data_IF_528945325911
#
_entry.id   IF_528945325911
#
_cell.length_a   1.000
_cell.length_b   1.000
_cell.length_c   1.000
_cell.angle_alpha   90.00
_cell.angle_beta   90.00
_cell.angle_gamma   90.00
#
_symmetry.space_group_name_H-M   'P 1'
#
loop_
_entity.id
_entity.type
_entity.pdbx_description
1 polymer ?
#
# COMPACT_ATOMS: atom_id res chain seq x y z
N UNK A 1 42.17 -22.84 16.84
CA UNK A 1 41.37 -22.83 18.14
C UNK A 1 40.70 -21.32 18.25
N UNK A 2 39.23 -20.85 18.22
CA UNK A 2 38.32 -20.09 18.45
C UNK A 2 37.48 -20.11 20.22
N UNK A 3 38.49 -19.40 20.20
CA UNK A 3 37.89 -18.69 22.07
C UNK A 3 36.27 -17.74 21.35
N UNK A 4 35.81 -18.10 22.91
CA UNK A 4 34.06 -17.57 22.40
C UNK A 4 33.59 -17.82 24.12
N UNK A 5 32.54 -16.37 24.27
CA UNK A 5 31.94 -16.53 25.66
C UNK A 5 30.53 -16.53 25.74
N UNK A 6 30.33 -17.84 26.31
CA UNK A 6 28.94 -18.07 26.58
C UNK A 6 27.77 -16.57 27.26
N UNK A 7 26.81 -16.65 26.63
CA UNK A 7 25.91 -15.43 26.78
C UNK A 7 25.15 -15.27 27.91
N UNK A 8 24.90 -16.26 28.48
CA UNK A 8 24.31 -16.81 29.75
C UNK A 8 25.80 -16.44 30.98
N UNK A 9 26.79 -17.05 30.69
CA UNK A 9 27.04 -17.19 32.11
C UNK A 9 28.94 -16.35 32.28
N UNK A 10 29.18 -15.99 30.63
CA UNK A 10 30.42 -15.50 30.60
C UNK A 10 31.53 -16.25 30.32
N UNK A 11 31.81 -17.76 30.92
CA UNK A 11 32.51 -18.48 30.98
C UNK A 11 33.02 -18.61 29.12
N UNK A 12 34.60 -18.38 29.81
CA UNK A 12 35.14 -18.31 28.04
C UNK A 12 35.88 -19.98 28.04
N UNK A 13 35.34 -20.27 26.51
CA UNK A 13 35.25 -21.74 25.83
C UNK A 13 36.20 -21.59 24.66
N UNK A 14 36.90 -22.70 24.48
CA UNK A 14 37.74 -22.69 23.03
C UNK A 14 37.42 -24.26 22.46
N UNK A 15 36.97 -24.01 21.49
CA UNK A 15 36.90 -24.84 20.24
C UNK A 15 37.77 -25.11 18.77
N UNK A 16 37.71 -26.17 18.43
CA UNK A 16 38.39 -26.52 17.49
C UNK A 16 37.78 -25.95 15.67
N UNK A 17 38.62 -25.52 15.08
CA UNK A 17 38.56 -24.46 14.12
C UNK A 17 37.21 -25.62 12.91
N UNK A 18 36.83 -26.39 13.05
CA UNK A 18 35.75 -27.37 12.21
C UNK A 18 34.63 -27.07 13.18
N UNK A 19 34.61 -26.15 14.08
CA UNK A 19 32.82 -26.63 15.12
C UNK A 19 32.79 -25.27 14.60
N UNK A 20 32.61 -24.38 13.83
CA UNK A 20 32.07 -23.29 13.50
C UNK A 20 30.87 -23.32 12.71
N UNK A 21 29.52 -22.73 13.44
CA UNK A 21 27.84 -23.05 13.10
C UNK A 21 27.36 -24.66 13.96
N UNK A 22 27.76 -25.10 14.43
CA UNK A 22 26.97 -26.44 14.96
C UNK A 22 27.34 -25.79 16.85
N UNK A 23 26.21 -26.35 17.37
CA UNK A 23 25.80 -26.17 18.69
C UNK A 23 26.78 -27.08 19.51
N UNK A 24 27.32 -26.57 20.27
CA UNK A 24 28.63 -26.50 21.76
C UNK A 24 27.83 -26.49 23.26
N UNK A 25 27.96 -27.87 23.81
CA UNK A 25 27.59 -27.37 25.22
C UNK A 25 28.60 -26.53 26.16
N UNK A 26 28.18 -25.55 27.22
CA UNK A 26 28.65 -25.04 27.99
C UNK A 26 29.11 -26.25 28.96
N UNK A 27 30.80 -25.95 29.41
CA UNK A 27 31.27 -26.22 30.09
C UNK A 27 31.20 -25.87 31.16
N UNK A 28 30.58 -24.75 31.86
CA UNK A 28 30.54 -24.17 32.91
C UNK A 28 28.91 -23.92 33.48
N UNK A 29 28.13 -24.23 32.77
CA UNK A 29 26.81 -23.86 32.81
C UNK A 29 25.99 -24.67 32.22
N UNK A 30 26.26 -25.25 31.19
CA UNK A 30 25.42 -26.38 30.96
C UNK A 30 24.62 -26.02 29.17
N UNK A 31 24.18 -24.64 29.08
CA UNK A 31 23.88 -24.30 27.56
C UNK A 31 23.96 -24.77 26.39
N UNK A 32 23.32 -24.54 25.44
CA UNK A 32 23.64 -25.12 24.13
C UNK A 32 23.92 -23.87 23.78
N UNK A 33 25.27 -23.09 23.49
CA UNK A 33 26.09 -22.11 22.61
C UNK A 33 26.50 -22.59 21.07
N UNK A 34 25.85 -21.84 20.06
CA UNK A 34 26.51 -21.46 18.82
C UNK A 34 27.83 -21.10 18.89
N UNK A 35 29.10 -21.79 18.57
CA UNK A 35 30.29 -21.38 17.89
C UNK A 35 29.75 -20.53 16.72
N UNK A 36 29.93 -19.17 17.11
CA UNK A 36 30.09 -18.22 16.00
C UNK A 36 31.45 -17.22 15.95
N UNK A 37 32.20 -17.06 15.15
CA UNK A 37 33.43 -16.67 14.78
C UNK A 37 33.43 -15.27 15.20
N UNK A 38 34.08 -14.62 15.81
CA UNK A 38 33.86 -13.34 16.60
C UNK A 38 34.67 -12.15 15.33
N UNK A 39 35.35 -12.63 14.78
CA UNK A 39 36.05 -12.40 13.29
C UNK A 39 35.49 -11.74 12.35
N UNK A 40 34.35 -12.08 12.01
CA UNK A 40 33.19 -12.01 11.31
C UNK A 40 32.32 -11.38 11.92
N UNK A 41 32.19 -10.94 13.39
CA UNK A 41 31.36 -9.99 13.95
C UNK A 41 31.92 -8.42 13.57
N UNK A 42 32.84 -8.17 13.40
CA UNK A 42 33.44 -7.27 14.14
C UNK A 42 33.91 -6.58 12.35
N UNK A 43 33.49 -7.20 11.38
CA UNK A 43 33.50 -7.33 9.67
C UNK A 43 32.43 -6.95 8.89
N UNK A 44 31.27 -7.79 9.93
CA UNK A 44 29.91 -7.53 9.00
C UNK A 44 29.26 -5.74 9.81
N UNK A 45 29.99 -5.50 10.96
CA UNK A 45 29.73 -3.86 10.80
C UNK A 45 30.00 -2.86 9.70
N UNK A 46 30.93 -3.14 8.24
CA UNK A 46 31.16 -2.41 6.98
C UNK A 46 30.42 -3.01 5.68
N UNK A 47 30.23 -4.24 5.42
CA UNK A 47 29.42 -5.01 4.62
C UNK A 47 28.28 -5.40 4.93
N UNK A 48 27.00 -4.46 4.41
CA UNK A 48 25.73 -5.13 4.68
C UNK A 48 25.10 -6.58 4.16
N UNK A 49 24.76 -7.52 4.95
CA UNK A 49 24.67 -8.82 4.67
C UNK A 49 24.05 -8.99 3.15
N UNK A 50 24.38 -10.27 2.45
CA UNK A 50 23.62 -10.11 1.42
C UNK A 50 22.17 -9.90 1.31
N UNK A 51 21.37 -10.32 2.54
CA UNK A 51 20.10 -10.39 3.07
C UNK A 51 19.58 -9.03 3.29
N UNK A 52 20.32 -8.31 4.28
CA UNK A 52 20.33 -6.48 4.70
C UNK A 52 20.05 -6.47 3.15
N UNK A 53 20.95 -6.28 1.99
CA UNK A 53 20.72 -5.50 0.46
C UNK A 53 19.89 -6.06 0.14
N UNK A 54 19.01 -7.17 0.13
CA UNK A 54 18.23 -7.69 -0.78
C UNK A 54 17.05 -7.10 -0.24
N UNK A 55 16.86 -6.91 1.46
CA UNK A 55 15.99 -6.73 2.01
C UNK A 55 15.77 -4.98 1.71
N UNK A 56 17.01 -4.43 1.78
CA UNK A 56 16.75 -2.62 1.47
C UNK A 56 16.23 -2.76 -0.21
N UNK A 57 17.27 -3.28 -1.04
CA UNK A 57 16.77 -3.12 -2.28
C UNK A 57 15.14 -3.81 -3.23
N UNK A 58 14.51 -4.24 -2.14
CA UNK A 58 13.12 -4.76 -2.55
C UNK A 58 12.24 -3.65 -1.46
N UNK A 59 12.83 -3.32 -0.51
CA UNK A 59 12.13 -2.16 0.13
C UNK A 59 12.47 -0.49 -0.04
N UNK A 60 12.76 -0.33 -1.40
CA UNK A 60 13.17 0.88 -1.57
C UNK A 60 12.45 2.25 -1.05
N UNK A 61 12.69 3.35 -0.67
CA UNK A 61 11.84 4.28 -0.06
C UNK A 61 11.24 4.63 -0.88
N UNK A 62 9.51 4.75 -0.34
CA UNK A 62 8.28 5.19 -1.11
C UNK A 62 8.67 5.73 -2.14
N UNK A 63 8.72 5.68 -3.50
CA UNK A 63 9.11 6.66 -4.15
C UNK A 63 7.94 7.79 -4.72
N UNK A 64 7.49 7.99 -3.48
CA UNK A 64 6.34 8.87 -3.21
C UNK A 64 6.44 10.14 -3.86
N UNK A 65 7.55 11.36 -4.63
CA UNK A 65 7.48 11.63 -5.40
C UNK A 65 7.12 11.49 -6.90
N UNK A 66 7.67 9.99 -7.29
CA UNK A 66 7.23 10.06 -8.62
C UNK A 66 5.74 9.28 -8.90
N UNK A 67 5.03 8.59 -7.67
CA UNK A 67 3.57 8.97 -7.39
C UNK A 67 3.03 9.47 -7.45
N UNK A 68 3.49 10.78 -6.79
CA UNK A 68 2.67 11.84 -6.56
C UNK A 68 2.60 12.48 -7.90
N UNK A 69 3.72 12.62 -8.97
CA UNK A 69 3.65 13.58 -10.45
C UNK A 69 2.94 12.82 -10.65
N UNK A 70 2.95 11.57 -11.09
CA UNK A 70 1.68 10.80 -11.80
C UNK A 70 0.58 11.02 -11.48
N UNK A 71 0.13 11.39 -10.16
CA UNK A 71 -1.24 11.84 -10.11
C UNK A 71 -1.24 13.18 -10.18
N UNK A 72 -0.26 14.23 -9.95
CA UNK A 72 -0.65 15.39 -10.27
C UNK A 72 -1.04 15.41 -12.15
N UNK A 73 0.11 15.24 -12.75
CA UNK A 73 0.27 15.37 -14.30
C UNK A 73 -0.96 14.45 -14.62
N UNK A 74 -1.29 13.00 -13.85
CA UNK A 74 -2.28 12.23 -14.98
C UNK A 74 -3.39 13.14 -14.50
N UNK A 75 -3.96 13.73 -12.94
CA UNK A 75 -5.10 14.15 -12.95
C UNK A 75 -5.45 15.55 -13.95
N UNK A 76 -4.56 16.07 -13.75
CA UNK A 76 -4.30 17.39 -15.22
C UNK A 76 -4.40 16.95 -16.33
N UNK A 77 -3.92 16.13 -16.85
CA UNK A 77 -4.07 15.85 -18.02
C UNK A 77 -5.75 15.06 -18.27
N UNK A 78 -6.55 14.28 -17.70
CA UNK A 78 -7.25 13.86 -17.29
C UNK A 78 -8.20 15.23 -17.05
N UNK A 79 -8.27 15.62 -16.62
CA UNK A 79 -8.94 17.27 -16.33
C UNK A 79 -9.07 17.88 -17.46
N UNK A 80 -8.32 18.37 -17.92
CA UNK A 80 -8.26 19.20 -19.40
C UNK A 80 -8.75 18.23 -20.60
N UNK A 81 -8.39 16.81 -20.52
CA UNK A 81 -9.15 16.08 -21.47
C UNK A 81 -10.34 15.83 -21.44
N UNK A 82 -10.92 16.11 -20.52
CA UNK A 82 -12.46 16.07 -19.84
C UNK A 82 -12.99 17.20 -20.13
N UNK A 83 -12.53 18.71 -19.79
CA UNK A 83 -13.21 19.72 -19.75
C UNK A 83 -13.02 20.53 -21.41
N UNK A 84 -12.19 20.54 -21.71
CA UNK A 84 -11.86 21.82 -23.04
C UNK A 84 -12.55 20.88 -24.02
N UNK A 85 -12.81 19.75 -24.18
CA UNK A 85 -13.87 19.40 -25.60
C UNK A 85 -15.35 19.53 -24.86
N UNK A 86 -16.05 19.26 -23.13
CA UNK A 86 -16.94 19.54 -22.72
C UNK A 86 -17.41 21.13 -22.94
N UNK A 87 -16.45 21.77 -22.56
CA UNK A 87 -16.73 23.81 -23.14
C UNK A 87 -16.69 24.01 -24.39
N UNK A 88 -16.41 23.45 -25.41
CA UNK A 88 -16.11 23.63 -26.88
C UNK A 88 -17.30 22.88 -27.40
N UNK A 89 -17.81 21.56 -27.24
CA UNK A 89 -18.92 20.88 -27.82
C UNK A 89 -20.26 20.94 -27.20
N UNK A 90 -20.09 21.55 -26.20
CA UNK A 90 -21.24 21.92 -25.06
C UNK A 90 -22.09 23.16 -25.51
N UNK A 91 -23.77 23.25 -25.82
CA UNK A 91 -24.16 24.24 -25.85
C UNK A 91 -24.62 25.17 -24.25
N UNK A 92 -24.14 26.08 -24.39
CA UNK A 92 -24.51 26.97 -23.15
C UNK A 92 -26.01 27.05 -22.64
N UNK A 93 -26.93 26.89 -23.47
CA UNK A 93 -28.23 26.06 -23.30
C UNK A 93 -28.53 24.77 -22.40
N UNK A 94 -27.71 23.90 -22.31
CA UNK A 94 -27.93 22.55 -22.26
C UNK A 94 -28.06 22.73 -20.44
N UNK A 95 -28.52 21.53 -20.00
CA UNK A 95 -29.01 21.52 -18.47
C UNK A 95 -27.51 21.11 -17.65
N UNK A 96 -26.91 20.40 -18.66
CA UNK A 96 -25.17 19.60 -17.66
C UNK A 96 -24.50 20.71 -17.97
N UNK A 97 -24.03 21.66 -19.33
CA UNK A 97 -23.57 22.70 -18.87
C UNK A 97 -23.57 23.50 -17.57
N UNK A 98 -24.95 24.03 -17.51
CA UNK A 98 -25.82 24.66 -15.77
C UNK A 98 -25.01 23.57 -14.88
N UNK A 99 -25.02 22.47 -14.69
CA UNK A 99 -24.38 21.28 -13.58
C UNK A 99 -23.49 21.74 -13.78
N UNK A 100 -22.78 21.32 -14.27
CA UNK A 100 -20.70 20.66 -14.38
C UNK A 100 -19.90 22.03 -14.45
N UNK A 101 -20.37 23.50 -15.10
CA UNK A 101 -19.61 24.72 -15.67
C UNK A 101 -19.92 25.59 -15.15
N UNK A 102 -20.74 25.63 -14.55
CA UNK A 102 -21.06 27.28 -13.52
C UNK A 102 -20.46 27.48 -12.35
N UNK A 103 -19.89 28.24 -12.15
CA UNK A 103 -19.19 28.57 -10.95
C UNK A 103 -18.25 27.65 -10.49
N UNK A 104 -17.65 27.82 -9.21
CA UNK A 104 -15.84 27.29 -9.08
C UNK A 104 -16.35 25.92 -8.45
N UNK A 105 -17.67 25.82 -8.30
CA UNK A 105 -17.69 24.46 -7.07
C UNK A 105 -17.90 23.11 -7.75
N UNK A 106 -18.35 22.86 -9.08
CA UNK A 106 -18.60 21.84 -9.81
C UNK A 106 -17.10 21.56 -10.35
N UNK A 107 -16.28 22.58 -11.01
CA UNK A 107 -14.84 22.47 -11.16
C UNK A 107 -14.42 21.51 -10.17
N UNK A 108 -14.07 22.17 -9.23
CA UNK A 108 -13.79 22.02 -8.35
C UNK A 108 -13.70 20.15 -7.61
N UNK A 109 -14.96 20.30 -7.65
CA UNK A 109 -15.29 18.45 -7.35
C UNK A 109 -14.87 17.81 -8.27
N UNK A 110 -15.46 17.81 -9.50
CA UNK A 110 -14.92 17.13 -10.63
C UNK A 110 -13.38 16.72 -10.79
N UNK A 111 -12.36 18.16 -10.36
CA UNK A 111 -11.41 18.11 -9.68
C UNK A 111 -10.77 16.74 -8.71
N UNK A 112 -11.89 16.71 -7.83
CA UNK A 112 -11.69 15.83 -6.65
C UNK A 112 -11.75 14.29 -7.15
N UNK A 113 -12.88 13.94 -8.05
CA UNK A 113 -13.49 12.95 -8.64
C UNK A 113 -12.27 12.43 -9.63
N UNK A 114 -11.56 13.48 -10.75
CA UNK A 114 -10.42 13.20 -11.25
C UNK A 114 -9.44 12.51 -10.41
N UNK A 115 -8.68 13.34 -9.48
CA UNK A 115 -7.84 12.50 -8.50
C UNK A 115 -8.16 11.69 -8.03
N UNK A 116 -9.10 11.62 -7.54
CA UNK A 116 -9.65 9.70 -6.57
C UNK A 116 -9.38 9.00 -7.95
N UNK A 117 -10.31 8.75 -9.08
CA UNK A 117 -9.72 7.91 -10.08
C UNK A 117 -8.47 8.17 -10.43
N UNK A 118 -7.78 8.68 -10.74
CA UNK A 118 -6.37 8.70 -11.05
C UNK A 118 -5.23 7.15 -9.74
N UNK A 119 -5.78 7.70 -8.80
CA UNK A 119 -5.56 7.40 -7.49
C UNK A 119 -6.24 5.70 -7.05
N UNK A 120 -7.12 5.66 -7.42
CA UNK A 120 -7.89 4.40 -7.90
C UNK A 120 -7.13 3.37 -8.73
N UNK A 121 -6.84 4.21 -10.24
CA UNK A 121 -6.26 3.77 -11.61
C UNK A 121 -4.61 2.57 -10.56
N UNK A 122 -3.85 4.00 -10.40
CA UNK A 122 -3.14 3.38 -9.89
C UNK A 122 -2.94 2.55 -9.17
N UNK A 123 -3.74 2.47 -7.82
CA UNK A 123 -3.74 1.24 -6.81
C UNK A 123 -4.33 -0.12 -7.56
N UNK A 124 -5.56 -0.23 -8.77
CA UNK A 124 -5.78 -1.06 -9.50
C UNK A 124 -4.69 -1.64 -10.35
N UNK A 125 -3.81 -0.78 -10.97
CA UNK A 125 -3.07 -1.61 -11.61
C UNK A 125 -1.82 -2.44 -10.59
N UNK A 126 -1.49 -1.71 -9.23
CA UNK A 126 -0.75 -2.63 -8.12
C UNK A 126 -0.86 -3.84 -7.53
N UNK A 127 -2.62 -4.10 -7.74
CA UNK A 127 -3.26 -5.30 -7.36
C UNK A 127 -3.10 -6.64 -8.63
N UNK A 128 -3.24 -5.65 -9.51
CA UNK A 128 -3.48 -6.39 -11.03
C UNK A 128 -2.05 -7.36 -11.03
N UNK A 129 -0.89 -6.03 -11.09
CA UNK A 129 0.39 -6.91 -11.18
C UNK A 129 1.02 -8.02 -9.96
N UNK A 130 0.60 -7.10 -8.86
CA UNK A 130 0.34 -8.65 -7.69
C UNK A 130 -0.07 -10.19 -7.95
N UNK A 131 -1.47 -10.27 -8.59
CA UNK A 131 -2.07 -11.17 -8.88
C UNK A 131 -1.62 -11.69 -10.04
N UNK A 132 -0.67 -10.97 -11.19
CA UNK A 132 -0.11 -11.70 -12.36
C UNK A 132 1.33 -12.58 -12.07
N UNK A 133 1.50 -12.20 -10.91
CA UNK A 133 3.03 -12.54 -9.78
C UNK A 133 2.27 -13.47 -9.26
N UNK A 134 1.61 -13.69 -8.73
CA UNK A 134 0.99 -14.72 -7.83
C UNK A 134 0.77 -16.24 -8.82
N UNK A 135 0.16 -15.85 -10.09
CA UNK A 135 -0.06 -16.76 -11.15
C UNK A 135 1.76 -17.54 -11.74
N UNK A 136 2.55 -16.63 -11.70
CA UNK A 136 3.65 -16.68 -12.40
C UNK A 136 4.53 -17.93 -10.82
N UNK A 137 4.55 -19.03 -10.96
CA UNK A 137 4.90 -19.61 -9.36
C UNK A 137 6.04 -19.51 -9.25
N UNK A 138 6.56 -18.93 -8.02
CA UNK A 138 7.62 -18.64 -7.69
C UNK A 138 8.62 -19.59 -7.59
N UNK A 139 7.80 -21.07 -7.02
CA UNK A 139 8.72 -22.07 -6.19
C UNK A 139 8.48 -23.34 -7.21
N UNK A 140 8.98 -23.94 -7.52
CA UNK A 140 8.27 -24.58 -8.52
C UNK A 140 8.38 -26.30 -7.01
N UNK A 141 7.75 -26.85 -7.17
CA UNK A 141 7.72 -27.75 -6.15
C UNK A 141 8.75 -29.16 -5.80
N UNK A 142 10.23 -28.75 -6.02
CA UNK A 142 11.19 -29.84 -6.02
C UNK A 142 12.75 -29.10 -5.70
N UNK A 143 12.76 -27.82 -4.65
CA UNK A 143 14.20 -27.56 -4.59
C UNK A 143 13.78 -27.74 -2.84
N UNK A 144 15.16 -28.94 -2.70
CA UNK A 144 15.69 -29.10 -1.11
C UNK A 144 16.39 -28.02 -0.53
N UNK A 145 15.54 -27.25 0.14
CA UNK A 145 16.34 -25.84 0.55
C UNK A 145 17.41 -26.08 2.16
N UNK A 146 18.15 -27.42 1.86
CA UNK A 146 18.84 -28.01 3.16
C UNK A 146 19.88 -26.93 3.71
N UNK A 147 20.82 -26.37 2.45
CA UNK A 147 21.60 -25.72 3.00
C UNK A 147 21.84 -23.89 2.69
N UNK A 148 22.19 -23.35 3.37
CA UNK A 148 22.26 -21.92 3.34
C UNK A 148 22.58 -21.36 1.69
N UNK A 149 23.36 -22.31 1.23
CA UNK A 149 23.09 -21.59 -0.21
C UNK A 149 22.06 -21.86 -1.31
N UNK A 150 21.41 -22.93 -1.12
CA UNK A 150 20.69 -23.20 -1.63
C UNK A 150 19.19 -21.69 -1.40
N UNK A 151 19.11 -21.77 -0.17
CA UNK A 151 18.08 -20.76 0.32
C UNK A 151 18.65 -19.32 -0.36
N UNK A 152 19.89 -19.10 -0.44
CA UNK A 152 20.29 -17.32 -1.27
C UNK A 152 20.38 -17.93 -2.58
N UNK A 153 20.23 -18.81 -3.06
CA UNK A 153 20.06 -19.13 -4.48
C UNK A 153 18.86 -18.94 -4.91
N UNK A 154 18.17 -19.66 -4.24
CA UNK A 154 16.06 -19.44 -4.84
C UNK A 154 15.60 -17.64 -4.07
N UNK A 155 16.65 -17.28 -2.77
CA UNK A 155 16.10 -15.93 -2.81
C UNK A 155 16.58 -14.76 -3.79
N UNK A 156 17.61 -15.40 -4.61
CA UNK A 156 18.20 -14.42 -6.13
C UNK A 156 17.59 -14.32 -7.07
N UNK A 157 16.77 -16.43 -7.52
CA UNK A 157 16.10 -16.58 -8.36
C UNK A 157 14.75 -15.87 -8.30
N UNK A 158 14.11 -15.72 -7.16
CA UNK A 158 12.83 -15.45 -7.11
C UNK A 158 12.97 -13.60 -6.91
N UNK A 159 14.30 -12.78 -6.68
CA UNK A 159 14.60 -11.09 -6.85
C UNK A 159 14.32 -11.21 -8.29
N UNK A 160 15.33 -11.99 -9.32
CA UNK A 160 15.24 -11.40 -10.62
C UNK A 160 13.91 -12.02 -11.24
N UNK A 161 13.24 -12.91 -10.64
CA UNK A 161 11.67 -13.02 -11.52
C UNK A 161 11.43 -12.01 -11.49
N UNK A 162 10.95 -11.51 -9.92
CA UNK A 162 10.33 -10.54 -9.19
C UNK A 162 10.87 -8.84 -9.95
N UNK A 163 12.14 -8.84 -10.83
CA UNK A 163 12.46 -7.82 -11.14
C UNK A 163 11.70 -7.70 -12.74
N UNK A 164 11.24 -8.78 -13.36
CA UNK A 164 11.32 -9.03 -14.48
C UNK A 164 9.76 -9.12 -14.87
N UNK A 165 9.04 -9.05 -13.78
CA UNK A 165 7.39 -8.92 -13.37
C UNK A 165 7.10 -7.53 -12.88
N UNK A 166 7.88 -7.08 -12.46
CA UNK A 166 7.92 -5.56 -11.51
C UNK A 166 6.87 -5.68 -10.23
N UNK A 167 6.94 -7.00 -9.67
CA UNK A 167 6.53 -7.63 -8.08
C UNK A 167 7.39 -7.33 -7.18
N UNK A 168 7.37 -5.93 -6.56
CA UNK A 168 7.55 -5.91 -5.06
C UNK A 168 6.90 -6.29 -3.85
N UNK A 169 5.93 -6.98 -4.06
CA UNK A 169 4.78 -7.01 -2.49
C UNK A 169 5.10 -8.78 -2.06
N UNK A 170 4.81 -9.45 -3.03
CA UNK A 170 5.28 -11.04 -2.92
C UNK A 170 6.82 -11.33 -2.48
N UNK A 171 7.60 -10.88 -3.51
CA UNK A 171 9.10 -11.16 -3.70
C UNK A 171 9.41 -10.56 -2.34
N UNK A 172 8.97 -9.85 -1.55
CA UNK A 172 9.33 -9.26 -0.40
C UNK A 172 9.29 -10.00 0.81
N UNK A 173 8.05 -10.32 0.67
CA UNK A 173 7.55 -11.05 2.03
C UNK A 173 8.25 -12.49 2.34
N UNK A 174 8.27 -12.96 0.79
CA UNK A 174 9.02 -14.67 0.59
C UNK A 174 10.32 -14.53 1.13
N UNK A 175 11.02 -13.89 0.27
CA UNK A 175 12.25 -13.56 0.88
C UNK A 175 12.82 -13.24 1.90
N UNK A 176 11.79 -12.38 2.41
CA UNK A 176 11.85 -12.14 4.28
C UNK A 176 11.70 -13.09 5.02
N UNK A 177 10.32 -14.19 4.34
CA UNK A 177 10.29 -15.22 5.60
C UNK A 177 11.69 -16.19 4.92
N UNK A 178 12.21 -16.38 4.14
CA UNK A 178 13.20 -17.08 3.83
C UNK A 178 14.32 -17.06 4.60
N UNK A 179 14.86 -15.36 4.88
CA UNK A 179 15.83 -15.04 5.39
C UNK A 179 15.80 -15.24 6.76
N UNK A 180 14.75 -15.22 7.34
CA UNK A 180 13.83 -15.39 8.83
C UNK A 180 14.64 -16.60 8.80
N UNK A 181 14.48 -17.65 8.31
CA UNK A 181 14.40 -19.40 8.37
C UNK A 181 16.03 -19.49 8.42
N UNK A 182 16.60 -18.93 7.23
CA UNK A 182 17.60 -18.96 7.09
C UNK A 182 18.66 -18.83 8.92
N UNK A 183 18.64 -18.10 9.05
CA UNK A 183 18.85 -17.67 10.81
C UNK A 183 18.30 -18.86 11.89
N UNK A 184 17.53 -19.05 11.91
CA UNK A 184 16.84 -19.25 13.41
C UNK A 184 16.87 -20.85 12.70
N UNK A 185 16.28 -21.37 11.75
CA UNK A 185 16.45 -22.72 11.31
C UNK A 185 15.22 -23.51 11.55
N UNK A 186 14.01 -22.05 12.31
CA UNK A 186 12.49 -23.10 12.27
C UNK A 186 11.03 -22.48 11.86
N UNK A 187 10.82 -23.45 11.10
CA UNK A 187 9.35 -22.37 10.84
C UNK A 187 8.44 -21.26 11.85
N UNK A 188 8.64 -21.93 12.58
CA UNK A 188 7.80 -21.17 13.72
C UNK A 188 8.27 -19.63 13.56
N UNK A 189 9.26 -19.71 13.75
CA UNK A 189 9.83 -17.93 13.82
C UNK A 189 9.60 -17.63 12.64
N UNK A 190 9.84 -18.24 11.43
CA UNK A 190 9.10 -18.18 10.11
C UNK A 190 8.24 -17.44 9.55
N UNK A 191 6.69 -17.84 10.34
CA UNK A 191 5.54 -17.95 10.19
C UNK A 191 5.37 -16.54 11.46
N UNK A 192 5.86 -16.10 12.39
CA UNK A 192 5.65 -15.02 13.25
C UNK A 192 5.98 -14.30 12.53
N UNK A 193 7.04 -14.45 11.65
CA UNK A 193 7.57 -13.15 11.06
C UNK A 193 6.98 -12.65 9.68
N UNK A 194 6.22 -13.89 8.91
CA UNK A 194 5.13 -13.64 8.05
C UNK A 194 4.26 -12.83 8.49
N UNK A 195 3.46 -13.11 9.76
CA UNK A 195 2.63 -12.28 10.16
C UNK A 195 2.67 -11.08 10.54
N UNK A 196 4.12 -10.39 10.95
CA UNK A 196 4.49 -9.03 11.37
C UNK A 196 4.29 -8.45 9.84
N UNK A 197 4.94 -9.49 8.57
CA UNK A 197 4.80 -8.56 7.60
C UNK A 197 3.11 -8.44 6.78
N UNK A 198 2.71 -9.40 7.20
CA UNK A 198 1.09 -9.36 6.66
C UNK A 198 0.18 -8.24 6.95
N UNK A 199 0.41 -7.82 8.90
CA UNK A 199 0.36 -6.50 9.66
C UNK A 199 0.88 -5.48 9.00
N UNK A 200 2.11 -5.78 8.73
CA UNK A 200 2.35 -3.82 7.98
C UNK A 200 1.96 -3.68 6.94
N UNK A 201 1.59 -4.57 5.75
CA UNK A 201 1.46 -4.08 4.58
C UNK A 201 -0.32 -4.14 4.46
N UNK A 202 -0.88 -4.59 5.83
CA UNK A 202 -2.52 -4.14 5.52
C UNK A 202 -2.16 -2.75 6.03
N UNK A 203 -1.54 -2.47 7.12
CA UNK A 203 -1.35 -1.22 7.42
C UNK A 203 -1.07 -0.48 6.25
N UNK A 204 -0.04 -0.48 5.37
CA UNK A 204 0.62 0.13 4.76
C UNK A 204 -0.80 0.56 3.14
N UNK A 205 -1.65 -1.11 2.88
CA UNK A 205 -2.85 -0.39 2.39
C UNK A 205 -3.71 0.56 2.60
N UNK A 206 -3.97 0.64 4.11
CA UNK A 206 -4.97 1.38 4.17
C UNK A 206 -4.50 3.09 4.38
N UNK A 207 -3.46 3.31 4.82
CA UNK A 207 -2.45 4.04 4.63
C UNK A 207 -2.60 4.83 3.31
N UNK A 208 -2.75 3.85 2.25
CA UNK A 208 -2.87 4.15 1.04
C UNK A 208 -4.15 4.60 0.81
N UNK A 209 -5.13 4.77 0.97
CA UNK A 209 -6.71 4.69 0.98
C UNK A 209 -7.30 5.70 1.95
N UNK A 210 -5.72 6.59 3.12
CA UNK A 210 -6.41 7.90 4.02
C UNK A 210 -6.71 9.08 3.04
N UNK A 211 -5.98 9.28 2.07
CA UNK A 211 -5.86 10.76 1.03
C UNK A 211 -7.66 10.72 0.19
N UNK A 212 -8.25 9.28 -0.35
CA UNK A 212 -9.45 9.03 -0.97
C UNK A 212 -10.41 9.63 0.26
N UNK A 213 -10.19 9.22 1.05
CA UNK A 213 -11.21 9.27 2.72
C UNK A 213 -11.17 10.51 3.01
N UNK A 214 -10.28 11.18 3.05
CA UNK A 214 -9.94 12.79 3.25
C UNK A 214 -10.70 13.15 1.70
N UNK A 215 -10.98 13.01 0.62
CA UNK A 215 -11.70 13.38 -0.58
C UNK A 215 -13.10 13.01 -0.44
N UNK A 216 -13.61 12.20 -0.14
CA UNK A 216 -14.53 11.63 0.19
C UNK A 216 -15.47 12.16 1.48
N UNK A 217 -14.55 12.24 2.19
CA UNK A 217 -15.50 13.58 2.97
C UNK A 217 -15.54 14.85 2.88
N UNK A 218 -14.43 15.95 2.08
CA UNK A 218 -14.69 16.80 1.55
C UNK A 218 -15.61 17.55 0.65
N UNK A 219 -15.79 16.87 -0.24
CA UNK A 219 -16.49 16.71 -1.44
C UNK A 219 -18.12 17.40 -1.09
N UNK A 220 -19.21 16.37 -0.74
CA UNK A 220 -20.11 17.06 0.25
C UNK A 220 -20.09 18.80 1.19
N UNK A 221 -19.19 18.43 1.84
CA UNK A 221 -18.87 20.26 2.35
C UNK A 221 -18.41 21.17 1.00
N UNK A 222 -17.41 20.90 0.25
CA UNK A 222 -17.63 21.77 -0.97
C UNK A 222 -18.95 21.86 -1.86
N UNK A 223 -19.92 20.85 -2.06
CA UNK A 223 -21.51 21.52 -2.07
C UNK A 223 -22.07 22.23 -1.33
N UNK A 224 -21.92 21.82 0.15
CA UNK A 224 -22.81 22.84 1.25
C UNK A 224 -22.01 23.70 1.10
N UNK A 225 -20.51 24.38 0.60
CA UNK A 225 -20.09 25.92 0.53
C UNK A 225 -20.59 26.65 -0.45
N UNK A 226 -21.00 25.51 -1.94
CA UNK A 226 -22.10 25.87 -2.73
C UNK A 226 -23.18 26.39 -2.53
N UNK A 227 -24.40 25.77 -1.93
CA UNK A 227 -25.29 26.29 -1.64
C UNK A 227 -25.62 27.54 -0.50
N UNK A 228 -24.55 27.43 0.52
CA UNK A 228 -24.36 28.89 1.27
C UNK A 228 -24.05 29.61 0.50
N UNK A 229 -22.98 29.59 -0.77
CA UNK A 229 -22.84 30.82 -1.20
C UNK A 229 -24.34 31.50 -1.82
N UNK A 230 -24.38 30.77 -2.57
CA UNK A 230 -26.23 30.68 -3.65
C UNK A 230 -27.24 31.22 -3.18
N UNK A 231 -27.67 30.83 -1.23
CA UNK A 231 -28.38 31.28 -0.89
C UNK A 231 -28.15 32.68 -0.17
N UNK A 232 -27.02 32.70 0.13
CA UNK A 232 -26.42 34.09 0.65
C UNK A 232 -26.67 35.32 -0.49
N UNK A 233 -26.15 34.99 -1.31
CA UNK A 233 -26.68 36.02 -2.96
C UNK A 233 -28.16 36.11 -3.25
N UNK A 234 -28.73 34.88 -2.82
CA UNK A 234 -30.19 34.93 -3.10
C UNK A 234 -30.98 35.91 -2.33
N UNK A 235 -30.58 35.71 -0.83
CA UNK A 235 -30.80 36.38 0.41
C UNK A 235 -30.34 38.22 0.08
N UNK A 236 -29.52 38.47 -0.41
CA UNK A 236 -28.83 39.43 -0.50
C UNK A 236 -29.19 40.66 -1.49
N UNK A 237 -29.83 39.88 -2.84
CA UNK A 237 -30.45 40.09 -3.67
C UNK A 237 -31.80 40.87 -3.52
N UNK A 238 -32.36 39.86 -2.68
CA UNK A 238 -33.86 40.19 -2.37
C UNK A 238 -34.16 41.26 -1.32
N UNK A 239 -33.36 41.67 -0.58
CA UNK A 239 -33.31 42.58 0.68
C UNK A 239 -32.91 43.76 -0.12
N UNK A 240 -32.19 43.82 -1.15
CA UNK A 240 -32.29 45.33 -2.09
C UNK A 240 -33.63 45.16 -2.56
N UNK A 241 -34.19 44.63 -3.20
CA UNK A 241 -35.82 44.84 -3.42
C UNK A 241 -36.86 45.30 -3.06
N UNK A 242 -36.36 44.70 -1.70
CA UNK A 242 -37.28 44.93 -0.58
C UNK A 242 -36.88 46.24 0.23
N UNK A 243 -35.85 46.72 0.39
CA UNK A 243 -35.33 47.97 0.51
C UNK A 243 -35.47 49.56 -0.07
N UNK A 244 -36.46 49.08 -1.11
CA UNK A 244 -36.90 50.29 -1.98
C UNK A 244 -35.90 51.30 -2.89
N UNK A 245 -34.92 50.33 -3.44
CA UNK A 245 -34.27 50.93 -4.62
C UNK A 245 -34.67 50.17 -5.99
N UNK A 246 -35.73 50.04 -6.21
CA UNK A 246 -36.51 49.60 -6.83
C UNK A 246 -37.75 50.53 -7.16
N UNK A 247 -37.96 51.49 -8.09
CA UNK A 247 -39.21 52.35 -8.68
C UNK A 247 -39.67 51.34 -9.69
N UNK A 248 -39.68 50.79 -10.35
CA UNK A 248 -40.43 50.04 -11.12
C UNK A 248 -41.09 48.14 -10.92
N UNK A 249 -42.18 47.97 -11.62
CA UNK A 249 -42.64 46.85 -10.90
C UNK A 249 -41.99 45.68 -11.86
N UNK A 250 -41.55 46.00 -13.18
CA UNK A 250 -40.86 45.50 -14.20
C UNK A 250 -39.74 44.50 -13.42
N UNK A 251 -39.17 45.65 -12.49
CA UNK A 251 -37.60 44.98 -11.68
C UNK A 251 -38.07 44.27 -11.08
N UNK A 252 -39.23 43.97 -10.48
CA UNK A 252 -39.21 43.34 -9.00
C UNK A 252 -39.33 41.96 -9.68
N UNK A 253 -40.01 41.33 -10.97
CA UNK A 253 -40.10 40.06 -11.25
C UNK A 253 -38.58 39.70 -12.03
N UNK A 254 -37.73 40.83 -12.57
CA UNK A 254 -36.68 40.21 -13.36
C UNK A 254 -35.78 40.08 -11.82
N UNK A 255 -35.34 40.55 -10.89
CA UNK A 255 -35.05 40.57 -9.65
C UNK A 255 -35.39 39.17 -9.24
N UNK A 256 -36.87 38.94 -8.64
CA UNK A 256 -37.24 37.93 -8.05
C UNK A 256 -36.65 36.24 -8.84
N UNK A 257 -36.63 36.19 -10.56
CA UNK A 257 -36.44 35.73 -11.20
C UNK A 257 -34.57 35.18 -11.06
N UNK A 258 -33.83 36.18 -11.01
CA UNK A 258 -32.62 36.06 -10.65
C UNK A 258 -32.71 35.40 -9.44
N UNK A 259 -33.26 35.87 -7.80
CA UNK A 259 -32.89 35.23 -6.93
C UNK A 259 -33.50 33.92 -6.90
N UNK A 260 -34.49 33.50 -7.65
CA UNK A 260 -34.91 31.59 -8.11
C UNK A 260 -33.39 31.41 -8.95
N UNK A 261 -33.13 32.20 -9.64
CA UNK A 261 -31.92 31.32 -10.21
C UNK A 261 -30.87 30.87 -9.45
N UNK A 262 -30.31 31.82 -8.53
CA UNK A 262 -29.65 31.74 -7.91
C UNK A 262 -29.38 30.72 -6.62
N UNK A 263 -30.58 30.33 -6.51
CA UNK A 263 -30.99 29.26 -5.62
C UNK A 263 -30.97 27.93 -5.86
N UNK A 264 -31.85 28.12 -7.47
CA UNK A 264 -31.44 26.90 -7.79
C UNK A 264 -29.99 26.25 -8.63
N UNK A 265 -29.27 27.12 -8.91
CA UNK A 265 -27.33 26.86 -9.10
C UNK A 265 -26.96 26.51 -7.27
N UNK A 266 -27.51 27.22 -6.21
CA UNK A 266 -26.94 26.58 -5.21
C UNK A 266 -27.79 25.03 -5.15
N UNK A 267 -28.48 24.50 -4.93
CA UNK A 267 -28.82 23.39 -4.94
C UNK A 267 -27.93 22.41 -6.09
N UNK A 268 -28.06 22.78 -7.21
CA UNK A 268 -27.71 21.79 -8.47
C UNK A 268 -26.10 21.81 -7.69
N UNK A 269 -25.36 22.20 -7.57
CA UNK A 269 -23.97 22.25 -7.03
C UNK A 269 -23.56 21.17 -5.73
N UNK A 270 -24.97 21.32 -4.71
CA UNK A 270 -24.90 20.27 -3.61
C UNK A 270 -25.04 18.75 -4.55
N UNK A 271 -25.90 18.52 -5.73
CA UNK A 271 -26.59 17.55 -6.24
C UNK A 271 -25.44 17.13 -6.97
N UNK A 272 -24.47 18.00 -7.74
CA UNK A 272 -23.42 17.42 -8.46
C UNK A 272 -22.12 16.72 -7.37
N UNK A 273 -22.24 17.38 -6.20
CA UNK A 273 -21.13 16.86 -5.25
C UNK A 273 -21.21 15.60 -4.21
N UNK A 274 -23.09 15.08 -4.24
CA UNK A 274 -23.56 13.90 -3.43
C UNK A 274 -23.67 12.98 -4.58
N UNK A 275 -23.74 13.69 -6.09
CA UNK A 275 -23.75 12.12 -6.93
C UNK A 275 -22.39 11.95 -7.17
N UNK A 276 -21.24 12.71 -7.58
CA UNK A 276 -19.87 12.28 -7.54
C UNK A 276 -19.39 11.86 -6.12
N UNK A 277 -19.65 12.23 -4.92
CA UNK A 277 -19.16 11.30 -3.52
C UNK A 277 -19.65 9.79 -3.58
N UNK A 278 -20.79 9.63 -4.25
CA UNK A 278 -20.92 8.06 -4.38
C UNK A 278 -20.29 7.54 -5.47
N UNK A 279 -20.12 8.25 -6.64
CA UNK A 279 -19.70 7.42 -7.23
C UNK A 279 -18.12 7.14 -7.17
N UNK A 280 -17.56 7.85 -6.70
CA UNK A 280 -15.95 7.96 -5.61
C UNK A 280 -16.11 6.91 -4.68
N UNK A 281 -16.98 6.48 -3.78
CA UNK A 281 -17.00 5.66 -2.52
C UNK A 281 -17.50 4.43 -3.53
N UNK A 282 -18.44 3.84 -3.91
CA UNK A 282 -18.07 3.14 -4.62
C UNK A 282 -17.18 2.33 -5.21
N UNK A 283 -16.70 2.92 -6.36
CA UNK A 283 -15.20 2.92 -7.22
C UNK A 283 -14.37 2.73 -5.67
N UNK A 284 -13.99 3.00 -4.62
CA UNK A 284 -12.99 3.06 -3.44
C UNK A 284 -13.52 1.60 -3.25
N UNK A 285 -14.50 1.21 -2.34
CA UNK A 285 -14.68 0.31 -2.07
C UNK A 285 -14.81 -1.21 -2.93
N UNK A 286 -14.59 -1.34 -3.87
CA UNK A 286 -14.25 -2.09 -5.02
C UNK A 286 -12.95 -2.42 -5.13
N UNK A 287 -12.04 -1.08 -5.35
CA UNK A 287 -10.78 -1.12 -5.48
C UNK A 287 -10.16 -1.39 -4.12
N UNK A 288 -10.52 -1.36 -2.65
CA UNK A 288 -9.89 -1.41 -1.59
C UNK A 288 -10.34 -3.16 -1.38
N UNK A 289 -11.69 -3.24 -1.52
CA UNK A 289 -11.45 -4.59 -1.57
C UNK A 289 -10.60 -6.25 -2.70
N UNK A 290 -10.79 -5.68 -2.99
CA UNK A 290 -9.80 -5.90 -4.32
C UNK A 290 -8.27 -6.35 -3.90
N UNK A 291 -7.65 -5.24 -3.61
CA UNK A 291 -6.77 -4.93 -2.66
C UNK A 291 -6.38 -5.73 -1.64
N UNK A 292 -7.18 -5.83 -0.39
CA UNK A 292 -7.47 -6.92 0.64
C UNK A 292 -7.42 -8.30 0.55
N UNK A 293 -8.52 -8.47 -0.49
CA UNK A 293 -8.26 -10.10 -1.44
C UNK A 293 -7.00 -10.28 -1.82
N UNK A 294 -6.34 -9.54 -3.20
CA UNK A 294 -5.14 -9.81 -2.90
C UNK A 294 -4.16 -10.10 -1.98
N UNK A 295 -3.89 -9.65 -1.29
CA UNK A 295 -3.42 -10.04 0.10
C UNK A 295 -3.30 -10.85 0.78
N UNK A 296 -4.62 -10.94 1.25
CA UNK A 296 -5.04 -12.92 1.70
C UNK A 296 -4.18 -13.89 0.94
N UNK A 297 -4.73 -13.61 -0.68
CA UNK A 297 -3.97 -14.74 -1.46
C UNK A 297 -2.71 -14.81 -1.60
N UNK A 298 -2.18 -13.57 -1.25
CA UNK A 298 -0.34 -13.53 -1.32
C UNK A 298 -0.34 -14.49 -0.10
N UNK A 299 -0.85 -14.13 1.05
CA UNK A 299 -0.63 -14.89 2.77
C UNK A 299 -0.90 -16.46 2.60
N UNK A 300 -1.78 -17.00 1.64
CA UNK A 300 -2.53 -18.05 1.29
C UNK A 300 -1.13 -18.74 0.78
N UNK A 301 -0.78 -18.42 -0.14
CA UNK A 301 0.18 -18.55 -1.37
C UNK A 301 1.42 -18.73 -0.34
N UNK A 302 1.66 -17.91 0.00
CA UNK A 302 3.16 -17.77 1.33
C UNK A 302 3.00 -19.21 2.46
N UNK A 303 1.87 -19.48 2.69
CA UNK A 303 1.83 -20.48 4.00
C UNK A 303 1.75 -21.81 3.14
N UNK A 304 1.20 -21.51 2.32
CA UNK A 304 0.74 -23.21 1.63
C UNK A 304 2.10 -23.43 0.75
N UNK A 305 2.46 -22.66 -0.07
CA UNK A 305 3.74 -23.31 -1.28
C UNK A 305 5.29 -22.49 -0.36
N UNK A 306 4.97 -22.02 0.29
CA UNK A 306 6.71 -21.38 0.97
C UNK A 306 7.12 -22.29 2.24
N UNK A 307 6.26 -22.38 3.05
CA UNK A 307 6.26 -22.92 4.57
C UNK A 307 6.15 -23.78 4.48
N UNK A 308 5.20 -24.37 4.27
CA UNK A 308 5.63 -26.55 3.86
C UNK A 308 6.92 -27.04 3.51
N UNK A 309 7.24 -26.10 2.12
CA UNK A 309 8.49 -27.02 1.28
C UNK A 309 9.69 -26.59 2.14
N UNK A 310 9.57 -25.92 3.36
CA UNK A 310 10.71 -25.74 4.35
C UNK A 310 11.36 -27.00 4.80
N UNK A 311 12.33 -27.51 4.64
CA UNK A 311 12.69 -28.80 5.68
C UNK A 311 12.81 -28.62 6.41
N UNK A 312 11.94 -29.02 7.54
CA UNK A 312 11.51 -29.34 8.97
C UNK A 312 12.93 -30.41 9.02
N UNK A 313 13.55 -29.91 10.03
CA UNK A 313 14.22 -30.92 10.59
C UNK A 313 13.54 -32.10 11.90
N UNK A 314 12.97 -33.20 11.18
CA UNK A 314 12.82 -33.76 12.03
C UNK A 314 13.46 -35.41 12.28
N UNK A 315 14.82 -35.31 12.10
CA UNK A 315 15.96 -36.09 12.30
C UNK A 315 16.77 -35.76 13.89
N UNK A 316 16.21 -34.90 14.25
CA UNK A 316 17.53 -34.86 15.40
C UNK A 316 17.17 -35.41 16.76
N UNK A 317 15.73 -36.05 16.51
CA UNK A 317 15.32 -36.77 18.27
C UNK A 317 15.36 -38.28 17.90
N UNK A 318 16.11 -39.10 16.89
CA UNK A 318 16.08 -40.68 16.85
C UNK A 318 17.32 -41.24 16.78
N UNK A 319 18.47 -40.28 16.72
CA UNK A 319 19.78 -40.77 16.86
C UNK A 319 20.66 -41.60 18.06
N UNK A 320 19.88 -40.69 19.05
CA UNK A 320 20.62 -41.03 20.57
C UNK A 320 20.26 -42.25 21.74
N UNK A 321 18.97 -43.07 21.36
CA UNK A 321 18.74 -44.14 21.65
C UNK A 321 19.19 -45.28 21.70
N UNK A 322 19.51 -45.51 20.67
CA UNK A 322 20.51 -47.02 20.40
C UNK A 322 21.89 -47.26 20.24
N UNK A 323 22.50 -46.48 21.17
CA UNK A 323 24.00 -46.84 21.72
C UNK A 323 23.95 -46.68 22.98
N UNK A 324 23.76 -47.56 23.48
CA UNK A 324 23.99 -48.11 24.91
C UNK A 324 23.55 -49.44 25.16
N UNK A 325 24.27 -50.60 24.32
CA UNK A 325 23.81 -51.88 24.87
C UNK A 325 25.94 -52.36 24.85
#
# INVERSE_FOLDING_TARGET
MIEFSCPLCNGRMQTEDNAIGYYTVCAHCGHEVVVQNPTKLGAISADMSPEQKLYVEMNPAPNTTKALLITVFGSLIVYSAFYVPFLEYTESSSEIYRLLAVGWVPFAVIAFMVISFVMLAQRLTMVMSSERALKVTYLTHSTPLSTDQDINEAMLMIKDKAERINDTTVAKRVVGALARFKHTRSVREAEDQLTVYSELAYNQMDAGYTILRVIVWATPLLGFVGTVQGVSKSVGGLAKVLGGDVEDVSEITTALGKVTSELAFAFDTTLVALVAVIIIMIAMTIVERADGSSLDRIEDYIKTQVLQNLPVKVGALKGGQNADL
#
